data_IF_461099272742
#
_entry.id   IF_461099272742
#
_cell.length_a   1.000
_cell.length_b   1.000
_cell.length_c   1.000
_cell.angle_alpha   90.00
_cell.angle_beta   90.00
_cell.angle_gamma   90.00
#
_symmetry.space_group_name_H-M   'P 1'
#
loop_
_entity.id
_entity.type
_entity.pdbx_description
1 polymer ?
#
# COMPACT_ATOMS: atom_id res chain seq x y z
N UNK A 1 -24.23 -38.50 1.73
CA UNK A 1 -24.84 -38.87 3.09
C UNK A 1 -25.05 -37.15 3.67
N UNK A 2 -26.07 -36.49 3.50
CA UNK A 2 -26.26 -35.35 3.82
C UNK A 2 -26.59 -35.12 5.28
N UNK A 3 -25.61 -34.28 6.42
CA UNK A 3 -25.98 -34.11 7.43
C UNK A 3 -26.22 -32.38 7.63
N UNK A 4 -27.51 -33.05 8.02
CA UNK A 4 -28.26 -30.87 8.88
C UNK A 4 -28.14 -30.97 9.87
N UNK A 5 -27.12 -30.15 10.97
CA UNK A 5 -27.47 -29.31 12.00
C UNK A 5 -28.08 -27.95 12.60
N UNK A 6 -29.33 -28.08 13.21
CA UNK A 6 -29.75 -26.94 13.62
C UNK A 6 -29.54 -26.64 15.01
N UNK A 7 -29.34 -25.24 15.44
CA UNK A 7 -29.02 -24.81 16.70
C UNK A 7 -29.72 -23.67 17.07
N UNK A 8 -30.79 -23.41 18.38
CA UNK A 8 -31.28 -22.16 18.38
C UNK A 8 -31.75 -22.24 20.10
N UNK A 9 -31.72 -20.73 20.46
CA UNK A 9 -32.21 -20.48 21.59
C UNK A 9 -31.91 -20.96 22.62
N UNK A 10 -30.23 -21.03 22.48
CA UNK A 10 -29.19 -21.79 24.07
C UNK A 10 -28.66 -20.59 24.75
N UNK A 11 -28.54 -20.41 25.68
CA UNK A 11 -27.79 -19.93 26.50
C UNK A 11 -26.09 -20.07 26.85
N UNK A 12 -25.98 -21.28 26.69
CA UNK A 12 -24.42 -21.74 26.78
C UNK A 12 -24.46 -23.12 26.26
N UNK A 13 -23.83 -23.08 25.18
CA UNK A 13 -23.32 -24.15 24.13
C UNK A 13 -22.12 -24.92 24.26
N UNK A 14 -21.22 -25.71 24.60
CA UNK A 14 -20.53 -26.52 24.20
C UNK A 14 -20.47 -27.65 23.39
N UNK A 15 -19.91 -27.58 22.29
CA UNK A 15 -19.52 -29.10 21.77
C UNK A 15 -18.10 -29.03 21.07
N UNK A 16 -17.82 -30.49 21.64
CA UNK A 16 -16.83 -31.69 20.24
C UNK A 16 -17.09 -32.18 20.16
N UNK A 17 -17.35 -32.32 18.45
CA UNK A 17 -17.23 -33.63 17.70
C UNK A 17 -16.48 -33.79 16.39
N UNK A 18 -16.03 -35.05 16.30
CA UNK A 18 -15.30 -35.15 14.88
C UNK A 18 -16.36 -35.73 13.90
N UNK A 19 -16.52 -35.30 12.87
CA UNK A 19 -17.32 -35.70 11.69
C UNK A 19 -16.83 -36.15 9.85
N UNK A 20 -17.28 -37.23 9.64
CA UNK A 20 -16.89 -37.04 8.04
C UNK A 20 -18.44 -37.03 7.09
N UNK A 21 -18.86 -36.15 6.51
CA UNK A 21 -19.54 -35.95 5.56
C UNK A 21 -19.76 -35.94 4.19
N UNK A 22 -20.12 -35.99 3.02
CA UNK A 22 -20.14 -35.64 1.65
C UNK A 22 -21.06 -33.76 1.92
N UNK A 23 -22.34 -33.78 2.32
CA UNK A 23 -22.65 -32.20 2.58
C UNK A 23 -23.05 -32.23 3.82
N UNK A 24 -22.86 -30.91 4.70
CA UNK A 24 -22.99 -30.08 5.91
C UNK A 24 -23.24 -29.28 6.11
N UNK A 25 -24.11 -28.90 6.41
CA UNK A 25 -25.34 -27.39 6.78
C UNK A 25 -25.00 -27.40 8.22
N UNK A 26 -24.67 -26.39 8.59
CA UNK A 26 -24.94 -26.13 10.41
C UNK A 26 -25.33 -24.82 10.47
N UNK A 27 -26.46 -24.52 11.05
CA UNK A 27 -27.26 -23.05 11.13
C UNK A 27 -27.44 -22.82 12.78
N UNK A 28 -26.74 -21.59 12.97
CA UNK A 28 -27.06 -21.71 14.21
C UNK A 28 -27.36 -20.05 14.50
N UNK A 29 -28.59 -19.94 15.72
CA UNK A 29 -29.07 -18.48 16.07
C UNK A 29 -29.54 -18.35 17.45
N UNK A 30 -29.60 -17.05 17.59
CA UNK A 30 -30.08 -16.79 19.14
C UNK A 30 -29.71 -17.61 20.03
N UNK A 31 -28.04 -17.33 20.01
CA UNK A 31 -27.27 -17.78 21.85
C UNK A 31 -26.50 -16.87 22.34
N UNK A 32 -26.39 -17.02 23.56
CA UNK A 32 -25.58 -16.32 24.48
C UNK A 32 -24.34 -16.23 24.12
N UNK A 33 -23.87 -17.54 25.13
CA UNK A 33 -22.52 -18.16 24.78
C UNK A 33 -22.00 -19.59 23.92
N UNK A 34 -21.36 -19.29 23.06
CA UNK A 34 -20.93 -20.71 22.28
C UNK A 34 -19.45 -20.70 22.17
N UNK A 35 -19.19 -21.96 22.55
CA UNK A 35 -17.93 -22.41 22.45
C UNK A 35 -17.90 -23.93 21.56
N UNK A 36 -17.21 -24.05 20.12
CA UNK A 36 -17.28 -24.69 19.76
C UNK A 36 -15.89 -25.72 19.16
N UNK A 37 -14.85 -27.05 19.62
CA UNK A 37 -14.42 -27.30 19.68
C UNK A 37 -14.47 -28.35 18.21
N UNK A 38 -14.32 -28.46 17.10
CA UNK A 38 -14.05 -29.75 16.10
C UNK A 38 -13.03 -29.85 14.83
N UNK A 39 -12.94 -31.11 14.58
CA UNK A 39 -12.35 -31.24 13.08
C UNK A 39 -13.52 -32.12 12.65
N UNK A 40 -13.60 -31.44 11.01
CA UNK A 40 -14.56 -31.76 10.34
C UNK A 40 -13.43 -32.43 8.76
N UNK A 41 -13.97 -33.27 8.15
CA UNK A 41 -13.63 -33.34 6.85
C UNK A 41 -14.98 -33.62 6.14
N UNK A 42 -15.45 -32.87 4.75
CA UNK A 42 -16.52 -32.35 4.37
C UNK A 42 -15.95 -32.24 2.66
N UNK A 43 -17.17 -33.24 1.68
CA UNK A 43 -16.59 -32.03 0.37
C UNK A 43 -17.24 -30.82 0.06
N UNK A 44 -18.72 -30.53 1.10
CA UNK A 44 -19.42 -29.27 1.10
C UNK A 44 -19.58 -28.61 2.56
N UNK A 45 -19.25 -28.03 2.69
CA UNK A 45 -19.50 -27.31 3.96
C UNK A 45 -20.26 -25.96 3.61
N UNK A 46 -21.19 -25.51 4.70
CA UNK A 46 -22.22 -24.31 4.73
C UNK A 46 -22.38 -24.32 6.26
N UNK A 47 -22.06 -22.89 7.37
CA UNK A 47 -22.06 -22.50 8.26
C UNK A 47 -23.04 -21.48 7.81
N UNK A 48 -24.13 -21.17 8.95
CA UNK A 48 -25.07 -19.71 8.76
C UNK A 48 -25.11 -19.98 10.35
N UNK A 49 -24.52 -18.44 10.64
CA UNK A 49 -24.05 -18.02 11.85
C UNK A 49 -24.85 -16.21 12.35
N UNK A 50 -26.18 -16.60 13.03
CA UNK A 50 -26.65 -15.02 12.80
C UNK A 50 -27.43 -14.90 14.74
N UNK A 51 -27.81 -13.97 15.20
CA UNK A 51 -27.13 -13.05 16.58
C UNK A 51 -26.92 -13.82 17.83
N UNK A 52 -25.70 -13.23 17.82
CA UNK A 52 -25.18 -13.92 18.71
C UNK A 52 -24.23 -13.26 19.51
N UNK A 53 -23.77 -13.25 21.09
CA UNK A 53 -23.44 -12.38 21.68
C UNK A 53 -21.75 -12.80 22.11
N UNK A 54 -21.85 -13.75 22.35
CA UNK A 54 -20.08 -13.85 22.67
C UNK A 54 -19.89 -15.78 21.53
N UNK A 55 -19.06 -15.73 20.56
CA UNK A 55 -18.42 -17.35 20.22
C UNK A 55 -16.71 -17.25 20.27
N UNK A 56 -16.54 -18.61 20.51
CA UNK A 56 -15.17 -18.77 20.28
C UNK A 56 -15.49 -20.41 19.51
N UNK A 57 -14.49 -19.93 18.86
CA UNK A 57 -14.40 -21.48 17.87
C UNK A 57 -13.03 -21.81 17.47
N UNK A 58 -12.61 -23.34 17.88
CA UNK A 58 -11.76 -24.23 17.30
C UNK A 58 -12.04 -24.71 16.22
N UNK A 59 -11.17 -24.99 15.21
CA UNK A 59 -11.44 -26.37 14.70
C UNK A 59 -10.45 -26.05 13.16
N UNK A 60 -10.58 -27.74 13.36
CA UNK A 60 -9.38 -28.34 11.69
C UNK A 60 -10.63 -28.64 10.83
N UNK A 61 -10.52 -28.32 9.94
CA UNK A 61 -11.49 -28.33 8.70
C UNK A 61 -10.81 -28.42 7.32
N UNK A 62 -10.92 -29.75 6.74
CA UNK A 62 -10.93 -29.72 5.50
C UNK A 62 -11.95 -30.05 4.91
N UNK A 63 -12.22 -29.61 3.67
CA UNK A 63 -13.14 -29.83 2.95
C UNK A 63 -12.91 -28.89 1.08
N UNK A 64 -13.72 -29.36 -0.01
CA UNK A 64 -13.26 -29.09 -1.53
C UNK A 64 -13.83 -27.93 -1.38
N UNK A 65 -15.43 -27.16 -1.05
CA UNK A 65 -15.87 -26.47 -0.94
C UNK A 65 -16.33 -25.78 0.40
N UNK A 66 -15.85 -24.91 1.21
CA UNK A 66 -16.63 -24.26 2.26
C UNK A 66 -17.02 -22.74 2.02
N UNK A 67 -18.38 -22.36 2.62
CA UNK A 67 -19.02 -21.38 2.77
C UNK A 67 -19.71 -20.96 4.13
N UNK A 68 -19.12 -20.11 4.56
CA UNK A 68 -19.32 -19.24 5.98
C UNK A 68 -19.96 -17.81 5.46
N UNK A 69 -21.22 -17.63 6.29
CA UNK A 69 -21.87 -16.59 6.25
C UNK A 69 -22.51 -16.64 8.11
N UNK A 70 -22.05 -14.80 8.73
CA UNK A 70 -22.00 -14.29 9.93
C UNK A 70 -22.61 -13.09 9.93
N UNK A 71 -23.91 -13.00 10.75
CA UNK A 71 -24.35 -11.84 10.74
C UNK A 71 -24.53 -11.71 12.37
N UNK A 72 -24.83 -10.45 12.58
CA UNK A 72 -25.11 -9.82 13.79
C UNK A 72 -24.47 -10.55 15.09
N UNK A 73 -22.98 -10.04 15.01
CA UNK A 73 -22.24 -10.58 16.63
C UNK A 73 -21.59 -9.48 17.13
N UNK A 74 -21.67 -9.41 18.53
CA UNK A 74 -21.23 -8.48 19.56
C UNK A 74 -19.72 -8.86 19.48
N UNK A 75 -19.28 -10.58 19.58
CA UNK A 75 -18.09 -10.48 20.18
C UNK A 75 -17.39 -11.81 19.17
N UNK A 76 -16.79 -12.00 19.04
CA UNK A 76 -15.90 -13.16 17.76
C UNK A 76 -14.49 -13.68 17.99
N UNK A 77 -14.28 -14.65 18.63
CA UNK A 77 -12.95 -15.19 18.58
C UNK A 77 -12.78 -16.52 17.68
N UNK A 78 -12.19 -16.40 16.46
CA UNK A 78 -12.12 -17.81 15.86
C UNK A 78 -10.50 -18.54 15.47
N UNK A 79 -9.84 -19.51 16.36
CA UNK A 79 -9.14 -19.63 15.74
C UNK A 79 -8.92 -21.03 14.77
N UNK A 80 -8.46 -21.28 13.60
CA UNK A 80 -8.99 -21.90 12.56
C UNK A 80 -7.71 -22.76 11.82
N UNK A 81 -7.51 -24.43 11.88
CA UNK A 81 -6.62 -24.51 10.63
C UNK A 81 -7.41 -25.04 9.13
N UNK A 82 -7.75 -24.65 8.27
CA UNK A 82 -8.40 -24.63 7.04
C UNK A 82 -8.22 -25.39 5.89
N UNK A 83 -7.60 -26.68 5.20
CA UNK A 83 -7.30 -26.80 3.82
C UNK A 83 -8.44 -26.38 2.96
N UNK A 84 -8.48 -26.20 1.92
CA UNK A 84 -9.75 -25.97 1.00
C UNK A 84 -9.68 -25.96 -0.50
N UNK A 85 -10.19 -26.52 -1.72
CA UNK A 85 -10.01 -26.06 -2.89
C UNK A 85 -10.54 -24.59 -2.78
N UNK A 86 -11.62 -24.38 -2.73
CA UNK A 86 -12.58 -22.92 -2.55
C UNK A 86 -13.00 -22.92 -0.90
N UNK A 87 -13.24 -20.99 -1.24
CA UNK A 87 -13.69 -20.79 0.29
C UNK A 87 -14.03 -19.16 0.14
N UNK A 88 -15.35 -19.21 0.48
CA UNK A 88 -16.16 -18.28 0.94
C UNK A 88 -16.09 -17.64 2.04
N UNK A 89 -16.22 -16.84 2.60
CA UNK A 89 -16.40 -16.09 4.05
C UNK A 89 -17.41 -15.11 3.71
N UNK A 90 -18.20 -14.45 4.64
CA UNK A 90 -19.28 -13.13 4.54
C UNK A 90 -19.33 -12.95 5.58
N UNK A 91 -19.29 -11.98 6.50
CA UNK A 91 -19.05 -11.24 7.95
C UNK A 91 -19.99 -9.61 7.90
N UNK A 92 -20.53 -9.80 8.60
CA UNK A 92 -21.86 -8.57 8.48
C UNK A 92 -22.05 -7.95 10.09
N UNK A 93 -22.38 -6.67 10.34
CA UNK A 93 -22.78 -6.31 11.20
C UNK A 93 -22.18 -7.20 12.59
N UNK A 94 -20.68 -6.80 12.55
CA UNK A 94 -19.89 -6.76 13.40
C UNK A 94 -19.35 -5.89 14.63
N UNK A 95 -19.67 -5.71 16.04
CA UNK A 95 -18.68 -5.68 17.20
C UNK A 95 -17.27 -5.55 17.30
N UNK A 96 -16.88 -6.90 17.61
CA UNK A 96 -15.51 -7.12 17.86
C UNK A 96 -15.26 -8.42 17.00
N UNK A 97 -14.26 -8.84 16.24
CA UNK A 97 -13.64 -10.01 15.97
C UNK A 97 -12.21 -9.81 15.95
N UNK A 98 -11.98 -11.04 16.70
CA UNK A 98 -10.09 -11.55 16.67
C UNK A 98 -10.46 -13.05 15.94
N UNK A 99 -9.53 -12.49 14.65
CA UNK A 99 -9.49 -14.11 13.58
C UNK A 99 -7.79 -14.20 13.84
N UNK A 100 -7.70 -15.55 14.32
CA UNK A 100 -6.22 -16.06 13.85
C UNK A 100 -6.31 -17.34 13.10
N UNK A 101 -5.90 -17.79 11.93
CA UNK A 101 -6.01 -18.60 10.70
C UNK A 101 -4.77 -18.62 9.99
N UNK A 102 -4.94 -19.91 10.10
CA UNK A 102 -3.52 -20.56 8.83
C UNK A 102 -4.39 -20.90 7.89
N UNK A 103 -4.64 -20.68 7.03
CA UNK A 103 -5.21 -21.43 5.49
C UNK A 103 -4.34 -21.56 4.28
N UNK A 104 -4.75 -22.77 3.58
CA UNK A 104 -4.00 -23.27 2.24
C UNK A 104 -5.54 -23.50 1.49
N UNK A 105 -5.43 -22.75 0.33
CA UNK A 105 -6.60 -23.09 -0.49
C UNK A 105 -6.05 -22.54 -1.97
N UNK A 106 -6.57 -23.11 -2.92
CA UNK A 106 -6.74 -22.50 -4.44
C UNK A 106 -7.38 -21.25 -4.34
N UNK A 107 -8.56 -20.85 -4.00
CA UNK A 107 -9.63 -19.96 -4.36
C UNK A 107 -9.75 -19.39 -2.69
N UNK A 108 -9.80 -18.17 -2.54
CA UNK A 108 -9.71 -16.94 -1.20
C UNK A 108 -10.95 -15.66 -1.48
N UNK A 109 -11.89 -15.54 -0.99
CA UNK A 109 -12.71 -14.70 -1.02
C UNK A 109 -13.12 -14.82 0.06
N UNK A 110 -13.41 -13.08 0.59
CA UNK A 110 -13.51 -12.88 1.75
C UNK A 110 -14.15 -11.71 1.99
N UNK A 111 -15.17 -11.35 1.94
CA UNK A 111 -16.16 -10.16 2.41
C UNK A 111 -16.57 -9.89 3.85
N UNK A 112 -15.69 -8.20 3.94
CA UNK A 112 -16.67 -7.87 5.35
C UNK A 112 -17.27 -6.75 5.05
N UNK A 113 -18.04 -6.31 5.96
CA UNK A 113 -19.12 -5.23 5.98
C UNK A 113 -19.20 -4.67 7.73
N UNK A 114 -19.31 -3.48 7.87
CA UNK A 114 -20.14 -2.67 8.96
C UNK A 114 -19.47 -3.43 10.37
N UNK A 115 -18.03 -3.26 10.11
CA UNK A 115 -17.54 -3.84 11.48
C UNK A 115 -16.26 -3.02 12.39
N UNK A 116 -16.81 -2.52 13.88
CA UNK A 116 -16.39 -1.96 14.49
C UNK A 116 -14.69 -1.96 14.93
N UNK A 117 -14.57 -3.20 14.99
CA UNK A 117 -13.38 -3.59 15.55
C UNK A 117 -12.90 -4.84 14.98
N UNK A 118 -11.95 -5.13 14.16
CA UNK A 118 -11.42 -6.38 13.35
C UNK A 118 -9.71 -6.12 13.80
N UNK A 119 -9.50 -7.59 14.45
CA UNK A 119 -7.72 -7.70 14.48
C UNK A 119 -7.74 -9.53 13.66
N UNK A 120 -6.76 -9.34 12.80
CA UNK A 120 -6.86 -10.04 12.36
C UNK A 120 -4.99 -11.05 12.42
N UNK A 121 -4.88 -12.02 12.44
CA UNK A 121 -3.83 -12.66 11.97
C UNK A 121 -4.10 -13.67 11.52
N UNK A 122 -3.51 -13.35 10.17
CA UNK A 122 -3.80 -14.40 8.80
C UNK A 122 -2.22 -15.45 8.19
N UNK A 123 -2.06 -16.14 8.02
CA UNK A 123 -0.76 -16.95 7.57
C UNK A 123 -1.72 -17.93 6.59
N UNK A 124 -0.98 -17.70 5.36
CA UNK A 124 -1.25 -18.47 4.24
C UNK A 124 -1.06 -19.00 3.35
N UNK A 125 -1.13 -20.07 2.41
CA UNK A 125 -0.64 -20.54 0.94
C UNK A 125 -1.85 -20.03 0.30
N UNK A 126 -1.87 -19.27 -0.91
CA UNK A 126 -3.49 -19.16 -1.96
C UNK A 126 -3.22 -19.22 -3.00
N UNK A 127 -3.26 -19.76 -4.22
CA UNK A 127 -3.33 -19.63 -5.65
C UNK A 127 -3.73 -18.01 -6.13
N UNK A 128 -5.09 -18.44 -5.34
CA UNK A 128 -6.19 -16.79 -6.08
C UNK A 128 -6.43 -16.09 -4.54
N UNK A 129 -6.52 -14.53 -4.52
CA UNK A 129 -6.53 -14.34 -3.21
C UNK A 129 -7.92 -12.68 -3.80
N UNK A 130 -9.09 -13.02 -3.04
CA UNK A 130 -9.67 -11.11 -2.96
C UNK A 130 -10.01 -11.29 -1.82
N UNK A 131 -10.23 -9.91 -1.23
CA UNK A 131 -10.36 -9.55 -0.03
C UNK A 131 -11.60 -8.10 -0.07
N UNK A 132 -12.59 -7.83 0.04
CA UNK A 132 -13.36 -6.80 -0.04
C UNK A 132 -13.97 -5.92 1.31
N UNK A 133 -13.80 -5.26 2.02
CA UNK A 133 -13.32 -4.82 3.12
C UNK A 133 -13.99 -3.12 2.84
N UNK A 134 -15.53 -3.17 3.89
CA UNK A 134 -16.00 -1.65 3.54
C UNK A 134 -16.16 -1.14 4.96
N UNK A 135 -16.56 -0.26 5.16
CA UNK A 135 -17.37 -0.09 6.80
C UNK A 135 -17.36 -0.25 7.94
N UNK A 136 -15.38 0.62 7.98
CA UNK A 136 -15.00 0.17 9.18
C UNK A 136 -14.46 0.82 9.87
N UNK A 137 -14.54 1.03 11.12
CA UNK A 137 -13.69 1.83 12.40
C UNK A 137 -12.24 2.02 12.86
N UNK A 138 -12.17 0.55 13.09
CA UNK A 138 -10.30 0.03 13.48
C UNK A 138 -10.24 -0.97 13.01
N UNK A 139 -9.59 -1.45 12.28
CA UNK A 139 -8.72 -2.48 11.58
C UNK A 139 -7.12 -2.38 12.01
N UNK A 140 -6.65 -3.23 12.70
CA UNK A 140 -5.62 -4.24 12.76
C UNK A 140 -4.94 -5.54 12.00
N UNK A 141 -4.40 -5.54 11.16
CA UNK A 141 -3.98 -6.57 10.31
C UNK A 141 -2.46 -7.18 10.39
N UNK A 142 -2.19 -8.22 10.71
CA UNK A 142 -0.98 -9.25 10.47
C UNK A 142 -1.28 -10.44 9.89
N UNK A 143 -0.18 -10.05 8.50
CA UNK A 143 -0.52 -11.05 7.57
C UNK A 143 1.09 -11.98 6.65
N UNK A 144 0.76 -12.97 6.83
CA UNK A 144 1.78 -13.51 6.28
C UNK A 144 1.41 -14.35 5.28
N UNK A 145 1.24 -13.81 3.97
CA UNK A 145 0.98 -14.37 2.69
C UNK A 145 1.57 -15.17 1.43
N UNK A 146 1.51 -16.24 0.60
CA UNK A 146 2.05 -16.85 -0.16
C UNK A 146 1.04 -16.92 -1.36
N UNK A 147 1.07 -15.95 -2.59
CA UNK A 147 0.08 -15.90 -3.97
C UNK A 147 0.69 -15.39 -5.21
N UNK A 148 -0.15 -16.77 -6.58
CA UNK A 148 0.56 -15.86 -7.23
C UNK A 148 -0.62 -15.13 -7.67
N UNK A 149 -1.91 -14.78 -7.58
CA UNK A 149 -2.22 -13.55 -7.38
C UNK A 149 -3.18 -13.10 -6.52
N UNK A 150 -3.08 -11.78 -6.12
CA UNK A 150 -4.09 -10.76 -4.76
C UNK A 150 -4.55 -9.66 -5.25
N UNK A 151 -5.84 -9.81 -5.11
CA UNK A 151 -6.32 -8.34 -5.60
C UNK A 151 -7.34 -7.74 -4.02
N UNK A 152 -7.11 -6.71 -3.45
CA UNK A 152 -7.60 -6.01 -2.47
C UNK A 152 -8.72 -4.60 -2.41
N UNK A 153 -9.11 -4.51 -2.28
CA UNK A 153 -10.02 -3.74 -2.20
C UNK A 153 -10.52 -3.18 -0.80
N UNK A 154 -10.24 -1.71 -0.07
CA UNK A 154 -10.37 -1.45 0.97
C UNK A 154 -11.37 0.11 0.95
N UNK A 155 -12.26 0.16 1.53
CA UNK A 155 -13.11 1.45 1.12
C UNK A 155 -13.89 1.99 2.57
N UNK A 156 -13.83 3.08 2.72
CA UNK A 156 -14.80 3.78 4.31
C UNK A 156 -13.80 3.05 5.55
N UNK A 157 -12.54 3.73 5.67
CA UNK A 157 -12.13 3.48 7.15
C UNK A 157 -11.77 4.78 7.76
N UNK A 158 -12.18 4.54 9.41
CA UNK A 158 -11.29 5.46 9.99
C UNK A 158 -10.19 5.19 10.20
N UNK A 159 -9.66 4.06 11.29
CA UNK A 159 -8.47 3.77 11.32
C UNK A 159 -7.85 2.26 10.62
N UNK A 160 -6.63 2.42 9.95
CA UNK A 160 -5.84 1.38 9.57
C UNK A 160 -4.70 1.03 9.92
N UNK A 161 -4.48 -0.36 10.66
CA UNK A 161 -3.21 -0.28 11.11
C UNK A 161 -2.27 -1.73 10.31
N UNK A 162 -1.66 -1.65 8.92
CA UNK A 162 -1.52 -3.27 8.72
C UNK A 162 -0.11 -3.35 8.84
N UNK A 163 0.36 -4.66 9.17
CA UNK A 163 2.12 -5.61 8.70
C UNK A 163 1.55 -6.65 8.03
N UNK A 164 2.45 -6.85 6.70
CA UNK A 164 2.41 -7.15 5.84
C UNK A 164 3.63 -7.82 5.28
N UNK A 165 3.73 -9.12 5.35
CA UNK A 165 4.83 -9.99 4.39
C UNK A 165 4.02 -10.90 3.40
N UNK A 166 4.50 -10.61 2.02
CA UNK A 166 3.55 -10.57 0.95
C UNK A 166 4.70 -11.18 -0.31
N UNK A 167 4.48 -12.19 -0.68
CA UNK A 167 5.34 -13.08 -1.52
C UNK A 167 4.29 -12.88 -2.96
N UNK A 168 3.98 -12.85 -4.03
CA UNK A 168 3.34 -12.88 -5.04
C UNK A 168 3.79 -12.60 -6.51
N UNK A 169 3.13 -13.36 -7.61
CA UNK A 169 3.75 -12.73 -9.16
C UNK A 169 2.93 -11.57 -9.22
N UNK A 170 1.85 -11.41 -8.92
CA UNK A 170 0.67 -9.99 -9.47
C UNK A 170 0.07 -9.64 -8.16
N UNK A 171 -0.05 -8.66 -7.83
CA UNK A 171 0.03 -8.01 -6.81
C UNK A 171 -1.03 -6.21 -6.68
N UNK A 172 -2.24 -6.44 -7.17
CA UNK A 172 -3.33 -5.47 -7.31
C UNK A 172 -3.54 -4.66 -5.67
N UNK A 173 -3.43 -3.49 -5.75
CA UNK A 173 -4.50 -2.88 -4.32
C UNK A 173 -5.30 -1.75 -4.52
N UNK A 174 -6.54 -1.27 -4.43
CA UNK A 174 -7.25 -0.14 -4.14
C UNK A 174 -7.76 -0.06 -3.47
N UNK A 175 -7.12 1.51 -2.18
CA UNK A 175 -7.59 1.94 -1.28
C UNK A 175 -8.13 3.28 -1.09
N UNK A 176 -9.81 3.53 -0.89
CA UNK A 176 -10.37 5.16 -1.35
C UNK A 176 -10.74 5.33 0.11
N UNK A 177 -11.05 6.37 0.50
CA UNK A 177 -12.36 6.91 1.45
C UNK A 177 -11.27 6.29 3.05
N UNK A 178 -9.93 6.81 3.05
CA UNK A 178 -9.47 6.59 4.84
C UNK A 178 -9.24 7.49 5.53
N UNK A 179 -9.71 8.06 6.78
CA UNK A 179 -8.99 8.70 7.72
C UNK A 179 -7.25 9.26 7.83
N UNK A 180 -7.30 7.37 8.45
CA UNK A 180 -5.51 7.40 9.13
C UNK A 180 -5.35 6.42 8.34
N UNK A 181 -4.01 5.71 7.85
CA UNK A 181 -3.26 4.82 7.67
C UNK A 181 -2.08 4.64 8.08
N UNK A 182 -1.78 3.36 8.73
CA UNK A 182 -0.15 3.30 8.85
C UNK A 182 0.16 1.78 8.42
N UNK A 183 1.21 1.96 7.49
CA UNK A 183 1.18 0.11 6.76
C UNK A 183 3.33 0.44 6.91
N UNK A 184 3.14 -0.77 7.39
CA UNK A 184 4.38 -1.52 7.48
C UNK A 184 4.23 -2.90 6.67
N UNK A 185 5.39 -2.33 5.69
CA UNK A 185 5.11 -3.67 4.41
C UNK A 185 6.42 -4.21 3.81
N UNK A 186 6.63 -5.79 3.81
CA UNK A 186 7.83 -6.37 3.05
C UNK A 186 6.74 -7.10 1.74
N UNK A 187 6.90 -6.22 0.48
CA UNK A 187 6.60 -7.22 -0.57
C UNK A 187 8.14 -7.93 -1.59
N UNK A 188 8.06 -8.65 -1.77
CA UNK A 188 8.43 -8.91 -3.08
C UNK A 188 7.44 -10.25 -4.13
N UNK A 189 7.46 -8.94 -5.31
CA UNK A 189 6.73 -9.63 -6.59
C UNK A 189 7.39 -9.34 -7.67
N UNK A 190 6.38 -10.04 -8.98
CA UNK A 190 6.77 -9.35 -10.44
C UNK A 190 6.54 -8.47 -10.28
N UNK A 191 4.86 -8.04 -10.16
CA UNK A 191 4.66 -7.69 -10.72
C UNK A 191 3.97 -6.39 -9.21
N UNK A 192 3.63 -5.34 -8.97
CA UNK A 192 2.48 -4.35 -8.11
C UNK A 192 2.34 -3.05 -8.94
N UNK A 193 0.56 -3.29 -8.79
CA UNK A 193 0.18 -1.81 -8.46
C UNK A 193 -0.93 -1.00 -7.08
N UNK A 194 -0.27 -0.48 -6.93
CA UNK A 194 -1.04 0.40 -5.64
C UNK A 194 -2.11 1.72 -6.43
N UNK A 195 -2.96 1.73 -5.60
CA UNK A 195 -3.40 3.17 -6.06
C UNK A 195 -4.55 3.24 -4.71
N UNK A 196 -4.08 4.57 -4.09
CA UNK A 196 -4.65 5.30 -3.59
C UNK A 196 -5.12 6.47 -3.97
N UNK A 197 -6.99 6.97 -3.42
CA UNK A 197 -7.60 7.77 -3.62
C UNK A 197 -7.91 8.15 -1.67
N UNK A 198 -8.12 9.58 -2.01
CA UNK A 198 -8.93 10.63 -0.71
C UNK A 198 -8.71 9.68 0.73
N UNK A 199 -7.33 10.22 1.06
CA UNK A 199 -6.96 10.24 2.20
C UNK A 199 -6.28 11.21 3.12
N UNK A 200 -6.54 11.29 4.32
CA UNK A 200 -6.31 12.32 5.67
C UNK A 200 -5.27 12.17 5.71
N UNK A 201 -4.67 11.31 6.05
CA UNK A 201 -3.18 10.81 6.96
C UNK A 201 -2.71 9.72 6.51
N UNK A 202 -1.20 9.71 5.89
CA UNK A 202 -1.02 8.50 5.64
C UNK A 202 0.30 8.55 6.11
N UNK A 203 1.17 7.10 6.55
CA UNK A 203 2.54 6.87 6.97
C UNK A 203 2.93 5.49 6.79
N UNK A 204 3.01 5.44 5.47
CA UNK A 204 3.84 4.23 5.08
C UNK A 204 5.14 3.77 5.28
N UNK A 205 5.60 2.97 5.86
CA UNK A 205 7.50 2.22 5.86
C UNK A 205 6.90 0.61 4.84
N UNK A 206 7.85 0.83 3.95
CA UNK A 206 8.08 -0.44 3.16
C UNK A 206 9.14 -1.17 2.58
N UNK A 207 9.45 -1.85 2.34
CA UNK A 207 10.46 -2.31 1.63
C UNK A 207 10.13 -3.31 0.39
N UNK A 208 10.14 -3.35 -0.47
CA UNK A 208 9.66 -3.37 -1.81
C UNK A 208 10.92 -4.40 -3.18
N UNK A 209 10.69 -4.97 -3.21
CA UNK A 209 11.48 -6.18 -4.19
C UNK A 209 10.35 -6.06 -5.64
N UNK A 210 11.07 -5.69 -6.77
CA UNK A 210 10.05 -5.95 -7.54
C UNK A 210 10.39 -6.09 -9.14
N UNK A 211 9.97 -6.37 -10.25
CA UNK A 211 10.18 -6.28 -11.44
C UNK A 211 9.73 -4.97 -11.89
N UNK A 212 8.38 -4.66 -11.54
CA UNK A 212 7.43 -3.56 -12.15
C UNK A 212 6.65 -3.02 -11.19
N UNK A 213 6.92 -2.17 -10.39
CA UNK A 213 6.15 -0.85 -9.58
C UNK A 213 5.53 0.15 -9.98
N UNK A 214 3.82 0.50 -9.89
CA UNK A 214 3.58 1.19 -10.52
C UNK A 214 2.82 1.67 -9.10
N UNK A 215 2.84 3.06 -8.97
CA UNK A 215 2.06 3.77 -7.64
C UNK A 215 1.15 4.66 -7.88
N UNK A 216 0.00 5.13 -8.00
CA UNK A 216 -0.93 5.73 -8.34
C UNK A 216 -1.46 6.11 -6.78
N UNK A 217 -1.06 7.74 -6.83
CA UNK A 217 -2.11 8.47 -5.53
C UNK A 217 -2.40 9.69 -6.06
N UNK A 218 -3.58 9.88 -4.99
CA UNK A 218 -4.88 11.24 -5.67
C UNK A 218 -5.38 12.11 -4.57
N UNK A 219 -5.17 12.61 -3.93
CA UNK A 219 -6.77 13.66 -2.86
C UNK A 219 -6.07 13.18 -1.52
N UNK A 220 -4.48 13.77 -1.38
CA UNK A 220 -4.20 13.64 -0.05
C UNK A 220 -3.92 14.58 0.99
N UNK A 221 -4.04 14.78 2.33
CA UNK A 221 -3.77 15.69 2.99
C UNK A 221 -2.18 15.87 3.55
N UNK A 222 -1.90 14.62 3.93
CA UNK A 222 -0.67 14.03 4.23
C UNK A 222 -0.23 13.43 4.33
N UNK A 223 1.08 12.95 3.65
CA UNK A 223 1.94 11.94 3.30
C UNK A 223 3.52 11.60 4.21
N UNK A 224 3.43 10.47 4.66
CA UNK A 224 4.83 10.35 4.99
C UNK A 224 5.28 8.83 4.67
N UNK A 225 6.04 8.77 4.05
CA UNK A 225 6.52 7.87 2.98
C UNK A 225 8.23 7.45 3.58
N UNK A 226 8.40 6.40 3.76
CA UNK A 226 9.62 6.12 3.93
C UNK A 226 10.21 4.68 3.55
N UNK A 227 10.88 4.21 2.45
CA UNK A 227 10.58 3.39 1.57
C UNK A 227 12.32 2.78 1.55
N UNK A 228 12.34 1.72 1.51
CA UNK A 228 13.67 1.32 0.43
C UNK A 228 13.22 0.32 -0.95
N UNK A 229 13.58 0.69 -1.71
CA UNK A 229 12.99 -0.09 -3.48
C UNK A 229 13.84 -0.39 -4.21
N UNK A 230 13.61 -1.61 -4.89
CA UNK A 230 14.76 -2.67 -5.82
C UNK A 230 13.80 -3.15 -6.75
N UNK A 231 14.02 -2.07 -7.82
CA UNK A 231 13.01 -2.58 -9.16
C UNK A 231 13.63 -2.38 -10.68
N UNK A 232 13.32 -3.28 -11.28
CA UNK A 232 13.70 -2.76 -12.88
C UNK A 232 12.94 -1.92 -13.10
N UNK A 233 11.73 -1.40 -12.67
CA UNK A 233 10.86 -0.58 -13.50
C UNK A 233 9.84 -0.12 -12.41
N UNK A 234 10.25 1.26 -11.86
CA UNK A 234 9.30 2.25 -11.21
C UNK A 234 8.96 3.32 -11.60
N UNK A 235 7.21 3.61 -11.43
CA UNK A 235 6.45 4.17 -12.22
C UNK A 235 5.88 4.54 -10.62
N UNK A 236 5.87 6.32 -10.79
CA UNK A 236 4.98 6.84 -9.82
C UNK A 236 4.52 8.16 -10.05
N UNK A 237 3.06 8.12 -9.78
CA UNK A 237 1.94 9.22 -10.22
C UNK A 237 1.41 9.77 -9.24
N UNK A 238 1.54 10.79 -8.76
CA UNK A 238 1.24 11.94 -7.55
C UNK A 238 0.65 12.83 -7.97
N UNK A 239 -1.33 13.30 -7.41
CA UNK A 239 -1.48 14.12 -7.98
C UNK A 239 -2.66 14.99 -6.55
N UNK A 240 -2.60 16.10 -6.65
CA UNK A 240 -3.38 16.85 -5.62
C UNK A 240 -2.93 16.35 -4.21
N UNK A 241 -2.35 17.14 -3.53
CA UNK A 241 -1.67 16.82 -2.45
C UNK A 241 -0.98 17.94 -1.57
N UNK A 242 -1.66 18.04 -0.66
CA UNK A 242 -1.09 19.21 0.42
C UNK A 242 0.56 19.60 1.35
N UNK A 243 0.65 18.54 1.77
CA UNK A 243 2.05 18.09 1.96
C UNK A 243 2.40 16.36 1.92
N UNK A 244 3.65 16.30 1.93
CA UNK A 244 4.33 15.44 1.19
C UNK A 244 5.82 15.42 2.16
N UNK A 245 6.09 14.34 2.54
CA UNK A 245 7.50 14.16 3.10
C UNK A 245 8.01 12.46 2.41
N UNK A 246 8.84 12.65 2.06
CA UNK A 246 9.30 10.97 1.56
C UNK A 246 10.93 10.98 2.10
N UNK A 247 11.48 9.75 2.21
CA UNK A 247 12.88 9.51 2.64
C UNK A 247 12.46 8.59 2.40
N UNK A 248 13.62 8.33 1.03
CA UNK A 248 13.83 6.83 0.10
C UNK A 248 15.39 6.85 0.15
N UNK A 249 15.58 5.48 -0.23
CA UNK A 249 16.91 4.46 -0.98
C UNK A 249 15.91 3.74 -1.95
N UNK A 250 16.45 4.22 -3.25
CA UNK A 250 16.29 3.43 -4.59
C UNK A 250 17.07 3.11 -5.65
N UNK A 251 17.13 1.48 -5.78
CA UNK A 251 17.64 1.41 -6.77
C UNK A 251 16.99 0.40 -7.66
N UNK A 252 17.32 1.24 -9.46
CA UNK A 252 16.43 0.58 -10.13
C UNK A 252 17.14 0.52 -11.60
N UNK A 253 16.63 0.24 -12.91
CA UNK A 253 17.07 0.52 -13.97
C UNK A 253 16.00 1.71 -14.71
N UNK A 254 15.09 1.53 -14.48
CA UNK A 254 13.91 2.73 -14.91
C UNK A 254 13.41 3.11 -13.83
N UNK A 255 13.30 4.48 -13.75
CA UNK A 255 12.19 5.55 -12.89
C UNK A 255 11.47 6.60 -13.54
N UNK A 256 10.64 6.79 -13.63
CA UNK A 256 9.46 7.83 -14.10
C UNK A 256 8.96 8.52 -12.84
N UNK A 257 8.95 9.36 -12.09
CA UNK A 257 8.30 10.14 -11.25
C UNK A 257 6.80 11.39 -12.05
N UNK A 258 6.20 11.29 -12.15
CA UNK A 258 5.42 12.56 -12.15
C UNK A 258 4.42 13.27 -11.05
N UNK A 259 4.76 14.28 -10.66
CA UNK A 259 3.68 14.82 -9.78
C UNK A 259 3.50 16.15 -10.07
N UNK A 260 1.85 16.14 -9.75
CA UNK A 260 1.21 17.56 -10.09
C UNK A 260 0.37 17.84 -9.01
N UNK A 261 0.30 19.25 -9.05
CA UNK A 261 -0.40 20.08 -7.91
C UNK A 261 -0.45 19.69 -6.15
N UNK A 262 1.13 20.11 -6.08
CA UNK A 262 1.12 20.19 -4.78
C UNK A 262 2.03 21.65 -3.96
N UNK A 263 1.03 21.49 -2.59
CA UNK A 263 1.46 22.71 -1.79
C UNK A 263 3.20 22.83 -1.62
N UNK A 264 3.26 21.51 -0.47
CA UNK A 264 4.77 20.90 0.39
C UNK A 264 4.78 19.93 -0.35
N UNK A 265 6.34 20.03 -0.98
CA UNK A 265 6.97 18.29 -0.93
C UNK A 265 8.66 18.79 -0.05
N UNK A 266 8.53 17.96 0.81
CA UNK A 266 10.16 17.61 1.33
C UNK A 266 10.59 16.20 1.01
N UNK A 267 11.57 15.89 0.14
CA UNK A 267 12.06 14.81 -0.47
C UNK A 267 13.76 14.72 0.02
N UNK A 268 14.11 13.58 1.12
CA UNK A 268 15.26 13.07 0.98
C UNK A 268 15.44 11.67 0.65
N UNK A 269 16.46 11.82 -0.30
CA UNK A 269 16.37 10.34 -1.64
C UNK A 269 18.10 10.40 -2.01
N UNK A 270 18.25 8.93 -1.72
CA UNK A 270 19.26 8.05 -2.25
C UNK A 270 19.31 7.75 -2.99
N UNK A 271 19.16 7.72 -4.51
CA UNK A 271 18.79 7.56 -5.60
C UNK A 271 20.19 6.83 -6.57
N UNK A 272 20.06 5.59 -6.71
CA UNK A 272 20.97 5.11 -8.56
C UNK A 272 19.80 4.54 -9.40
N UNK A 273 20.07 4.84 -10.38
CA UNK A 273 19.45 4.35 -11.23
C UNK A 273 20.10 4.53 -12.82
N UNK A 274 19.98 3.38 -13.75
CA UNK A 274 20.58 3.51 -15.45
C UNK A 274 19.79 4.85 -16.09
N UNK A 275 18.23 5.38 -15.70
CA UNK A 275 17.83 5.83 -16.53
C UNK A 275 16.44 6.60 -15.41
N UNK A 276 16.51 7.88 -15.07
CA UNK A 276 15.79 8.93 -14.11
C UNK A 276 14.97 9.93 -14.93
N UNK A 277 13.66 9.83 -15.45
CA UNK A 277 12.58 10.77 -15.86
C UNK A 277 11.65 11.20 -14.51
N UNK A 278 11.96 12.57 -14.03
CA UNK A 278 11.34 13.38 -13.38
C UNK A 278 10.48 14.60 -13.98
N UNK A 279 9.04 14.51 -14.15
CA UNK A 279 8.19 15.75 -13.91
C UNK A 279 7.63 16.58 -12.55
N UNK A 280 7.60 17.59 -12.49
CA UNK A 280 6.68 18.63 -11.62
C UNK A 280 5.88 19.32 -12.33
N UNK A 281 5.01 19.58 -12.19
CA UNK A 281 4.17 21.01 -12.34
C UNK A 281 3.07 21.27 -11.00
N UNK A 282 2.84 22.87 -11.25
CA UNK A 282 2.56 23.41 -10.50
C UNK A 282 2.58 23.01 -8.76
N UNK A 283 3.50 23.77 -8.29
CA UNK A 283 4.43 22.97 -7.12
C UNK A 283 4.47 24.26 -6.03
N UNK A 284 3.84 25.04 -5.06
CA UNK A 284 4.35 26.06 -4.40
C UNK A 284 5.73 25.80 -4.05
N UNK A 285 5.87 24.87 -2.93
CA UNK A 285 7.07 24.45 -2.42
C UNK A 285 7.76 23.25 -2.30
N UNK A 286 8.84 23.37 -2.93
CA UNK A 286 9.84 22.19 -2.76
C UNK A 286 11.41 22.13 -2.29
N UNK A 287 11.18 21.20 -1.56
CA UNK A 287 12.76 21.24 -0.60
C UNK A 287 12.88 19.77 -1.11
N UNK A 288 14.14 19.41 -1.73
CA UNK A 288 14.77 18.57 -2.11
C UNK A 288 16.31 18.35 -1.56
N UNK A 289 16.84 17.29 -0.42
CA UNK A 289 18.21 17.03 -0.64
C UNK A 289 18.57 15.44 -1.16
N UNK A 290 18.96 15.33 -2.03
CA UNK A 290 19.43 14.12 -2.87
C UNK A 290 20.90 14.03 -2.75
N UNK A 291 21.05 12.94 -3.24
CA UNK A 291 22.12 12.35 -3.48
C UNK A 291 21.94 11.25 -4.80
N UNK A 292 22.01 11.21 -6.15
CA UNK A 292 21.84 10.78 -7.39
C UNK A 292 23.29 9.80 -7.99
N UNK A 293 22.61 8.79 -8.24
CA UNK A 293 23.71 8.27 -9.58
C UNK A 293 23.37 7.98 -10.35
N UNK A 294 23.14 8.30 -11.46
CA UNK A 294 22.36 7.98 -12.46
C UNK A 294 23.30 7.97 -13.77
N UNK A 295 23.09 6.87 -14.96
CA UNK A 295 23.67 7.31 -16.33
C UNK A 295 22.70 8.39 -16.99
N UNK A 296 21.45 8.42 -16.95
CA UNK A 296 21.07 9.65 -17.92
C UNK A 296 19.50 9.61 -17.07
N UNK A 297 19.47 11.34 -16.98
CA UNK A 297 18.61 11.76 -16.33
C UNK A 297 17.98 12.89 -16.95
N UNK A 298 16.86 12.94 -16.76
CA UNK A 298 16.04 14.30 -17.04
C UNK A 298 14.87 14.90 -16.49
N UNK A 299 14.77 15.76 -16.07
CA UNK A 299 14.24 16.70 -15.08
C UNK A 299 13.45 17.72 -15.97
N UNK A 300 12.02 17.39 -15.41
CA UNK A 300 11.16 18.93 -16.18
C UNK A 300 10.46 19.63 -15.21
N UNK A 301 10.37 20.41 -15.06
CA UNK A 301 10.04 21.38 -13.96
C UNK A 301 9.24 22.75 -14.33
N UNK A 302 7.48 22.50 -14.36
CA UNK A 302 7.14 23.96 -14.65
C UNK A 302 6.29 24.37 -13.29
N UNK A 303 6.07 25.87 -13.17
CA UNK A 303 5.07 26.32 -12.14
C UNK A 303 5.14 26.41 -10.99
N UNK A 304 6.40 26.64 -10.27
CA UNK A 304 6.97 26.62 -9.39
C UNK A 304 7.31 28.13 -9.11
N UNK A 305 6.86 28.03 -7.42
CA UNK A 305 6.32 29.03 -6.91
C UNK A 305 7.97 29.26 -6.21
N UNK A 306 8.28 28.01 -5.41
CA UNK A 306 9.73 28.26 -4.41
C UNK A 306 10.55 27.10 -4.46
N UNK A 307 11.90 27.02 -4.78
CA UNK A 307 12.53 25.75 -4.75
C UNK A 307 14.22 25.79 -3.59
N UNK A 308 14.34 25.25 -2.66
CA UNK A 308 15.61 24.60 -2.41
C UNK A 308 15.82 23.54 -2.63
N UNK A 309 17.27 23.75 -3.41
CA UNK A 309 18.00 22.25 -3.81
C UNK A 309 19.43 22.34 -2.97
N UNK A 310 19.36 21.01 -2.27
CA UNK A 310 21.03 21.07 -2.21
C UNK A 310 20.97 19.19 -2.47
N UNK A 311 22.21 19.18 -3.53
CA UNK A 311 22.35 18.13 -4.09
C UNK A 311 24.06 17.44 -4.35
N UNK A 312 24.05 16.32 -4.24
CA UNK A 312 25.15 15.90 -5.07
C UNK A 312 24.73 14.52 -6.24
N UNK A 313 25.17 14.89 -7.55
CA UNK A 313 24.78 13.97 -8.90
C UNK A 313 26.14 13.72 -9.60
N UNK A 314 26.10 12.40 -9.64
CA UNK A 314 26.57 12.08 -10.43
C UNK A 314 26.21 11.22 -11.73
N UNK A 315 26.24 11.84 -12.96
CA UNK A 315 25.61 11.75 -14.11
C UNK A 315 26.97 11.29 -15.39
N UNK A 316 26.11 10.33 -16.09
CA UNK A 316 26.87 10.65 -17.58
C UNK A 316 26.01 11.68 -18.52
N UNK A 317 25.26 11.67 -18.58
CA UNK A 317 24.29 12.77 -19.49
C UNK A 317 23.33 13.12 -18.45
N UNK A 318 23.05 14.42 -18.29
CA UNK A 318 21.87 15.29 -17.79
C UNK A 318 21.04 16.22 -18.54
N UNK A 319 19.61 16.57 -18.96
CA UNK A 319 19.34 16.76 -19.58
C UNK A 319 17.92 17.70 -18.27
N UNK A 320 18.13 19.23 -18.50
CA UNK A 320 17.07 19.67 -17.38
C UNK A 320 16.37 20.62 -18.00
N UNK A 321 14.92 20.96 -17.63
CA UNK A 321 14.17 22.26 -17.78
C UNK A 321 13.05 22.52 -17.56
N UNK A 322 13.46 24.19 -16.88
CA UNK A 322 12.56 25.12 -15.77
C UNK A 322 11.91 25.81 -16.33
N UNK A 323 10.72 26.20 -16.27
CA UNK A 323 9.95 26.94 -16.74
C UNK A 323 9.07 27.84 -15.48
N UNK A 324 8.78 28.96 -15.63
CA UNK A 324 7.75 29.59 -14.46
C UNK A 324 8.62 29.54 -13.19
N UNK A 325 9.93 29.96 -12.72
CA UNK A 325 10.18 29.98 -11.10
C UNK A 325 9.82 31.39 -10.69
N UNK A 326 9.15 31.31 -9.40
CA UNK A 326 9.54 32.50 -8.37
C UNK A 326 10.97 32.59 -7.81
N UNK A 327 11.06 31.60 -7.26
CA UNK A 327 12.40 31.83 -6.41
C UNK A 327 12.97 30.17 -6.28
N UNK A 328 14.23 30.52 -6.17
CA UNK A 328 15.36 29.59 -6.41
C UNK A 328 16.39 29.76 -5.04
N UNK A 329 16.96 28.78 -4.37
CA UNK A 329 18.42 28.52 -3.81
C UNK A 329 18.62 27.36 -4.29
N UNK A 330 19.78 26.83 -4.31
CA UNK A 330 20.52 26.07 -4.61
C UNK A 330 21.98 26.19 -4.35
N UNK A 331 22.06 25.03 -3.91
CA UNK A 331 23.44 24.17 -3.04
C UNK A 331 23.81 22.83 -4.08
N UNK A 332 25.10 23.08 -4.18
CA UNK A 332 24.93 21.88 -5.90
C UNK A 332 26.54 21.30 -5.77
N UNK A 333 27.05 20.13 -5.86
CA UNK A 333 28.11 19.38 -6.27
C UNK A 333 27.60 18.62 -7.67
N UNK A 334 27.92 19.07 -8.78
CA UNK A 334 27.68 18.16 -9.68
C UNK A 334 28.73 17.39 -10.91
N UNK A 335 28.90 16.22 -11.12
CA UNK A 335 29.99 15.93 -11.78
C UNK A 335 29.09 15.07 -12.85
N UNK A 336 29.03 15.74 -14.05
CA UNK A 336 28.97 14.99 -14.89
C UNK A 336 29.57 14.84 -16.54
N UNK A 337 29.49 14.01 -17.30
CA UNK A 337 29.94 14.33 -18.84
C UNK A 337 29.54 15.16 -19.77
N UNK A 338 28.02 15.17 -19.89
CA UNK A 338 27.59 15.86 -20.82
C UNK A 338 26.39 16.76 -20.00
N UNK A 339 26.17 18.20 -19.98
CA UNK A 339 25.19 18.61 -18.92
C UNK A 339 24.33 19.68 -20.24
N UNK A 340 22.67 19.73 -20.41
CA UNK A 340 22.32 20.74 -20.63
C UNK A 340 21.12 21.43 -19.90
N UNK A 341 21.01 22.92 -19.37
CA UNK A 341 20.18 23.26 -18.77
C UNK A 341 19.48 24.46 -19.34
N UNK A 342 18.21 24.44 -19.26
CA UNK A 342 17.05 25.96 -19.68
C UNK A 342 16.58 25.74 -19.09
N UNK A 343 16.62 27.36 -18.42
CA UNK A 343 15.94 28.31 -17.21
C UNK A 343 14.94 29.02 -17.80
N UNK A 344 14.17 29.12 -18.03
CA UNK A 344 13.21 30.60 -18.70
C UNK A 344 12.31 30.95 -17.42
N UNK A 345 12.15 32.41 -17.16
CA UNK A 345 10.92 32.72 -16.59
C UNK A 345 11.23 32.83 -15.03
N UNK A 346 12.79 33.29 -14.31
CA UNK A 346 13.27 33.10 -13.28
C UNK A 346 13.54 34.64 -12.64
N UNK A 347 12.36 34.74 -11.88
CA UNK A 347 12.32 35.83 -10.75
C UNK A 347 13.73 36.10 -10.06
N UNK A 348 14.07 34.99 -8.66
CA UNK A 348 15.22 34.54 -8.54
C UNK A 348 16.00 33.94 -8.01
N UNK A 349 17.15 33.67 -7.86
CA UNK A 349 18.28 32.96 -8.14
C UNK A 349 19.49 33.21 -6.91
N UNK A 350 19.43 32.44 -6.07
CA UNK A 350 20.67 32.21 -5.09
C UNK A 350 21.82 30.60 -5.52
N UNK A 351 23.30 30.63 -5.47
CA UNK A 351 23.59 29.73 -6.21
C UNK A 351 25.04 29.59 -5.37
N UNK A 352 24.97 28.81 -4.60
CA UNK A 352 26.14 28.28 -4.00
C UNK A 352 26.80 26.71 -5.42
N UNK A 353 27.68 26.61 -5.84
CA UNK A 353 28.00 25.46 -6.74
C UNK A 353 29.28 25.13 -6.89
N UNK A 354 29.85 23.71 -7.36
CA UNK A 354 30.82 23.31 -7.58
C UNK A 354 30.19 22.22 -8.67
N UNK A 355 30.92 22.24 -10.01
CA UNK A 355 30.47 21.59 -11.01
C UNK A 355 31.95 20.90 -11.62
N UNK A 356 32.04 19.85 -12.20
CA UNK A 356 32.72 19.47 -12.58
C UNK A 356 32.17 19.08 -14.20
N UNK A 357 32.47 19.48 -14.99
CA UNK A 357 31.65 18.76 -16.57
C UNK A 357 32.43 18.88 -17.85
N UNK A 358 32.41 18.11 -18.10
CA UNK A 358 33.44 17.75 -19.64
C UNK A 358 32.43 19.02 -21.10
N UNK A 359 31.62 18.52 -21.32
CA UNK A 359 30.30 19.21 -22.10
C UNK A 359 29.00 19.84 -21.45
N UNK A 360 29.06 21.16 -21.44
CA UNK A 360 27.75 22.20 -20.85
C UNK A 360 27.38 23.20 -22.01
N UNK A 361 26.04 23.19 -21.55
CA UNK A 361 25.34 23.58 -22.38
C UNK A 361 24.28 24.27 -21.09
N UNK A 362 24.22 26.00 -20.92
CA UNK A 362 23.20 26.46 -20.23
C UNK A 362 22.76 27.70 -20.39
N UNK A 363 21.63 27.38 -20.76
CA UNK A 363 20.52 28.56 -21.27
C UNK A 363 19.47 29.26 -20.67
N UNK A 364 19.67 30.25 -20.06
CA UNK A 364 18.82 31.08 -18.67
C UNK A 364 18.43 32.13 -19.61
N UNK A 365 17.14 32.02 -19.76
CA UNK A 365 16.07 33.40 -20.20
C UNK A 365 15.03 34.38 -19.32
N UNK A 366 15.44 35.53 -19.87
CA UNK A 366 14.20 36.30 -18.31
C UNK A 366 15.13 36.19 -16.87
N UNK A 367 15.69 36.47 -16.71
CA UNK A 367 16.33 36.19 -15.29
C UNK A 367 16.13 37.81 -14.37
N UNK A 368 15.31 37.80 -13.25
CA UNK A 368 15.25 39.05 -13.06
C UNK A 368 16.33 39.61 -11.74
N UNK A 369 16.58 38.56 -11.15
CA UNK A 369 17.81 38.68 -10.10
C UNK A 369 18.47 37.25 -9.64
N UNK A 370 19.99 37.68 -9.86
CA UNK A 370 20.91 36.72 -9.45
C UNK A 370 21.52 36.93 -8.18
N UNK A 371 22.05 36.18 -7.32
CA UNK A 371 23.22 36.40 -5.92
C UNK A 371 24.28 34.98 -6.44
N UNK A 372 25.40 35.24 -6.53
CA UNK A 372 26.10 34.40 -6.96
C UNK A 372 27.57 34.48 -5.58
N UNK A 373 27.58 33.75 -4.34
CA UNK A 373 28.40 33.46 -3.44
C UNK A 373 29.54 32.56 -4.26
N UNK A 374 30.75 33.10 -4.36
CA UNK A 374 32.03 32.77 -4.35
C UNK A 374 32.75 31.76 -3.61
N UNK A 375 33.00 30.83 -3.58
CA UNK A 375 33.99 29.80 -2.85
C UNK A 375 34.39 29.21 -3.83
#
# INVERSE_FOLDING_TARGET
MTRIVLISELYFMCLHHQVCSWTRIVLISELYFMRLHHQVCSWTRIVLISELYFMCLHHQVCSWTRAVLISELYFMCLHHQVCSVSRAVSISELYFMYLDHQVCSMTKAVLISELYFLCLDHQGFNWTSSVLISELYFMCLDHHVYSLTRAGLISELYFMCLDHHVYSLTRAGLISELYFMCLDHHVCSWTTAVSISELYFMCLHHQVCSWTRIVLISELYFMRLNHQVCSWTRIVLISELYFMCLNHQVCSMTRAVSISELYFMFLDDQVCSMTKAVLISELYFLCLDHQVCNWTSSVLISELYFMCLDHHVYSLTRAGLISELYFMCLDHLVCSMTRAVSISELYFMCLDHQVCSWTRAVLISELYFMCLDQQ
#
